data_IF_206673725506
#
_entry.id   IF_206673725506
#
_cell.length_a   1.000
_cell.length_b   1.000
_cell.length_c   1.000
_cell.angle_alpha   90.00
_cell.angle_beta   90.00
_cell.angle_gamma   90.00
#
_symmetry.space_group_name_H-M   'P 1'
#
loop_
_entity.id
_entity.type
_entity.pdbx_description
1 polymer ?
#
# COMPACT_ATOMS: atom_id res chain seq x y z
N UNK A 1 7.80 -12.43 8.75
CA UNK A 1 9.56 -13.17 8.41
C UNK A 1 9.79 -14.56 8.20
N UNK A 2 8.84 -15.27 6.97
CA UNK A 2 8.56 -16.74 7.50
C UNK A 2 9.75 -16.91 5.72
N UNK A 3 9.50 -15.94 5.28
CA UNK A 3 10.08 -15.85 3.69
C UNK A 3 11.94 -15.37 2.97
N UNK A 4 12.54 -15.19 4.03
CA UNK A 4 13.86 -14.33 4.10
C UNK A 4 13.60 -12.88 4.33
N UNK A 5 12.41 -12.19 3.54
CA UNK A 5 12.41 -10.52 3.55
C UNK A 5 12.19 -10.14 5.40
N UNK A 6 12.67 -9.36 5.55
CA UNK A 6 12.97 -8.58 7.04
C UNK A 6 12.03 -7.65 7.04
N UNK A 7 11.72 -6.66 6.06
CA UNK A 7 11.08 -6.11 5.82
C UNK A 7 9.68 -5.87 4.38
N UNK A 8 8.23 -6.51 4.03
CA UNK A 8 7.99 -6.53 3.30
C UNK A 8 7.13 -5.65 2.90
N UNK A 9 6.80 -5.09 1.67
CA UNK A 9 6.03 -3.83 1.38
C UNK A 9 4.62 -4.65 1.40
N UNK A 10 3.91 -4.25 1.44
CA UNK A 10 2.84 -4.62 1.49
C UNK A 10 1.55 -3.17 0.85
N UNK A 11 0.97 -3.47 0.13
CA UNK A 11 -0.03 -2.69 -0.72
C UNK A 11 -1.06 -3.11 -0.56
N UNK A 12 -2.22 -2.32 0.30
CA UNK A 12 -3.48 -2.24 0.48
C UNK A 12 -4.42 -1.99 -1.14
N UNK A 13 -4.79 -2.81 -1.45
CA UNK A 13 -5.98 -2.13 -2.75
C UNK A 13 -7.00 -2.06 -2.87
N UNK A 14 -7.16 -0.97 -3.23
CA UNK A 14 -8.81 -0.10 -3.68
C UNK A 14 -8.71 0.09 -5.04
N UNK A 15 -9.92 0.09 -5.64
CA UNK A 15 -9.94 1.08 -7.09
C UNK A 15 -9.62 2.06 -7.48
N UNK A 16 -8.94 2.56 -6.25
CA UNK A 16 -8.65 4.11 -6.45
C UNK A 16 -7.91 4.51 -5.26
N UNK A 17 -6.68 5.34 -5.77
CA UNK A 17 -5.61 5.85 -5.10
C UNK A 17 -6.13 6.89 -3.68
N UNK A 18 -7.24 7.29 -3.86
CA UNK A 18 -7.83 8.43 -2.89
C UNK A 18 -8.92 7.93 -2.49
N UNK A 19 -8.93 8.44 -0.83
CA UNK A 19 -9.54 7.91 0.70
C UNK A 19 -11.02 8.44 -0.03
N UNK A 20 -12.08 7.40 -0.32
CA UNK A 20 -13.07 8.11 -0.71
C UNK A 20 -14.41 6.87 0.47
N UNK A 21 -15.64 8.28 1.05
CA UNK A 21 -15.76 7.49 2.09
C UNK A 21 -17.05 6.41 1.72
N UNK A 22 -17.31 6.20 0.29
CA UNK A 22 -18.55 5.63 -0.42
C UNK A 22 -17.91 4.12 -0.99
N UNK A 23 -16.13 4.16 -0.68
CA UNK A 23 -15.87 3.30 -0.94
C UNK A 23 -14.70 2.42 0.13
N UNK A 24 -15.33 1.48 0.89
CA UNK A 24 -15.08 1.09 2.28
C UNK A 24 -13.37 0.49 2.17
N UNK A 25 -13.18 -0.06 0.88
CA UNK A 25 -11.98 -0.39 0.53
C UNK A 25 -10.64 0.31 0.81
N UNK A 26 -11.11 2.13 0.27
CA UNK A 26 -10.31 2.78 0.19
C UNK A 26 -9.87 3.17 1.62
N UNK A 27 -11.25 2.95 2.74
CA UNK A 27 -11.11 3.76 4.22
C UNK A 27 -10.64 2.85 5.12
N UNK A 28 -10.08 1.13 4.54
CA UNK A 28 -9.75 0.29 5.46
C UNK A 28 -8.47 0.21 4.95
N UNK A 29 -7.77 0.53 3.19
CA UNK A 29 -6.92 0.82 3.27
C UNK A 29 -5.84 1.87 3.65
N UNK A 30 -6.53 2.96 4.02
CA UNK A 30 -5.85 4.45 4.53
C UNK A 30 -5.98 4.02 6.14
N UNK A 31 -6.96 3.11 7.19
CA UNK A 31 -6.56 2.91 8.13
C UNK A 31 -5.38 1.91 8.46
N UNK A 32 -5.11 0.78 7.34
CA UNK A 32 -3.94 0.30 7.52
C UNK A 32 -2.39 0.89 7.33
N UNK A 33 -2.74 1.98 6.99
CA UNK A 33 -1.29 2.86 6.33
C UNK A 33 -1.31 3.23 7.84
N UNK A 34 -1.74 3.99 8.28
CA UNK A 34 -2.01 5.00 9.76
C UNK A 34 -1.42 3.65 10.60
N UNK A 35 -2.13 2.65 10.97
CA UNK A 35 -1.83 1.64 11.20
C UNK A 35 -0.58 1.76 11.57
N UNK A 36 0.23 1.46 10.94
CA UNK A 36 1.45 0.80 10.30
C UNK A 36 2.07 1.79 10.79
N UNK A 37 1.87 3.09 10.10
CA UNK A 37 3.14 4.41 10.38
C UNK A 37 2.73 4.90 12.25
N UNK A 38 1.82 4.34 12.71
CA UNK A 38 1.94 4.54 13.91
C UNK A 38 2.75 2.98 15.19
N UNK A 39 3.41 2.23 13.90
CA UNK A 39 4.18 0.95 14.78
C UNK A 39 2.91 -0.37 15.11
N UNK A 40 1.29 0.07 14.97
CA UNK A 40 0.30 -0.94 15.65
C UNK A 40 0.56 -1.95 14.27
N UNK A 41 1.27 -1.97 13.39
CA UNK A 41 0.96 -3.20 12.39
C UNK A 41 3.39 -2.64 11.76
N UNK A 42 3.78 -3.84 12.53
CA UNK A 42 5.54 -3.79 12.60
C UNK A 42 6.16 -4.91 11.92
N UNK A 43 7.16 -5.06 10.80
CA UNK A 43 7.39 -5.59 10.56
C UNK A 43 7.52 -5.62 9.13
N UNK A 44 6.97 -4.83 8.78
CA UNK A 44 6.28 -4.43 7.45
C UNK A 44 5.85 -2.92 6.71
N UNK A 45 6.38 -2.62 5.92
CA UNK A 45 5.82 -1.39 5.05
C UNK A 45 4.50 -1.95 4.57
N UNK A 46 3.85 -0.65 4.98
CA UNK A 46 2.38 -0.40 4.46
C UNK A 46 1.60 0.88 3.80
N UNK A 47 1.19 0.49 3.05
CA UNK A 47 0.61 1.80 2.07
C UNK A 47 -0.54 1.30 1.56
N UNK A 48 -1.06 2.48 0.85
CA UNK A 48 -2.28 2.23 0.17
C UNK A 48 -3.48 3.53 0.94
N UNK A 49 -4.72 3.56 0.23
CA UNK A 49 -5.13 2.84 -1.05
C UNK A 49 -4.60 2.79 -1.98
N UNK A 50 -3.96 2.06 -3.08
CA UNK A 50 -3.09 1.62 -4.27
C UNK A 50 -3.99 0.81 -5.27
N UNK A 51 -4.46 1.24 -6.56
CA UNK A 51 -4.60 0.90 -7.94
C UNK A 51 -3.75 -0.57 -7.99
N UNK A 52 -3.97 -1.54 -8.60
CA UNK A 52 -3.68 -2.75 -8.65
C UNK A 52 -1.97 -2.28 -9.35
N UNK A 53 -1.92 -1.66 -10.48
CA UNK A 53 -1.00 -1.43 -11.45
C UNK A 53 -0.25 -0.40 -11.11
N UNK A 54 -0.34 0.37 -10.15
CA UNK A 54 0.47 1.47 -8.97
C UNK A 54 1.34 0.58 -7.94
N UNK A 55 0.71 -0.37 -7.62
CA UNK A 55 1.44 -1.51 -6.39
C UNK A 55 2.44 -2.24 -7.32
N UNK A 56 2.09 -2.55 -8.78
CA UNK A 56 3.79 -3.31 -8.70
C UNK A 56 4.27 -2.95 -9.53
N UNK A 57 4.09 -1.63 -10.51
CA UNK A 57 4.99 -0.85 -11.44
C UNK A 57 5.42 0.33 -11.06
N UNK A 58 6.66 0.16 -10.64
CA UNK A 58 7.36 2.33 -10.45
C UNK A 58 6.61 3.19 -11.97
N UNK A 59 6.75 2.61 -12.83
CA UNK A 59 6.25 3.59 -13.76
C UNK A 59 4.85 3.99 -14.17
N UNK A 60 4.00 2.88 -13.61
CA UNK A 60 2.95 3.64 -13.66
C UNK A 60 2.70 4.38 -12.19
N UNK A 61 3.11 4.31 -11.28
CA UNK A 61 3.32 5.06 -9.60
C UNK A 61 3.73 5.84 -9.71
N UNK A 62 5.07 6.44 -10.62
CA UNK A 62 6.01 7.61 -11.35
C UNK A 62 5.09 8.13 -11.87
N UNK A 63 3.88 8.17 -13.15
CA UNK A 63 2.92 8.40 -13.80
C UNK A 63 1.95 9.23 -13.65
N UNK A 64 1.46 8.50 -12.23
CA UNK A 64 0.26 9.08 -11.04
C UNK A 64 0.71 10.40 -10.25
N UNK A 65 2.24 10.01 -9.99
CA UNK A 65 2.90 11.26 -9.09
C UNK A 65 2.68 10.29 -7.47
N UNK A 66 2.60 9.38 -7.40
CA UNK A 66 2.68 8.55 -5.89
C UNK A 66 3.92 8.57 -5.20
N UNK A 67 3.91 9.14 -4.10
CA UNK A 67 5.34 8.91 -3.54
C UNK A 67 5.27 8.21 -2.22
N UNK A 68 5.45 6.86 -2.38
CA UNK A 68 5.71 5.79 -1.69
C UNK A 68 6.80 4.86 -1.42
N UNK A 69 6.77 4.70 -0.65
CA UNK A 69 8.02 3.37 -0.73
C UNK A 69 7.87 2.15 -0.97
N UNK A 70 6.71 1.79 -0.90
CA UNK A 70 5.82 0.25 -1.04
C UNK A 70 4.89 0.40 -2.97
N UNK A 71 4.56 1.46 -3.23
CA UNK A 71 4.15 1.60 -4.60
C UNK A 71 5.23 1.45 -5.27
N UNK A 72 4.73 0.38 -6.54
CA UNK A 72 5.46 -0.21 -7.69
C UNK A 72 6.86 -1.11 -7.30
N UNK A 73 6.54 -1.46 -5.94
CA UNK A 73 7.06 -2.39 -5.34
C UNK A 73 6.97 -3.14 -4.39
N UNK A 74 5.47 -3.25 -4.29
CA UNK A 74 5.19 -4.56 -3.04
C UNK A 74 5.38 -5.68 -3.58
N UNK A 75 5.85 -6.36 -2.41
CA UNK A 75 5.91 -7.76 -2.38
C UNK A 75 4.58 -8.32 -1.68
N UNK A 76 3.83 -7.98 -1.53
CA UNK A 76 1.98 -8.48 -1.09
C UNK A 76 0.98 -7.35 -1.44
N UNK A 77 0.68 -8.20 -1.87
CA UNK A 77 -0.72 -7.45 -2.50
C UNK A 77 -2.08 -7.59 -1.14
N UNK A 78 -2.87 -6.70 -0.55
CA UNK A 78 -3.62 -7.11 0.24
C UNK A 78 -4.98 -6.62 -0.19
#
# INVERSE_FOLDING_TARGET
>A
HGLGMETPKVAALAAVETVNPKMPATLDAAALTVMAARGQISGALVDGPLAFDNAISPDAARTKGIHSSVAGYADILL
#
